data_IF_446308131923
#
_entry.id   IF_446308131923
#
_cell.length_a   1.000
_cell.length_b   1.000
_cell.length_c   1.000
_cell.angle_alpha   90.00
_cell.angle_beta   90.00
_cell.angle_gamma   90.00
#
_symmetry.space_group_name_H-M   'P 1'
#
loop_
_entity.id
_entity.type
_entity.pdbx_description
1 polymer ?
#
# COMPACT_ATOMS: atom_id res chain seq x y z
N UNK A 1 5.73 12.32 23.72
CA UNK A 1 6.60 12.34 22.31
C UNK A 1 6.21 10.85 22.10
N UNK A 2 5.55 10.49 21.14
CA UNK A 2 5.36 9.26 20.65
C UNK A 2 5.55 9.00 19.07
N UNK A 3 6.88 8.76 19.10
CA UNK A 3 7.36 8.13 17.84
C UNK A 3 6.68 7.46 16.77
N UNK A 4 6.16 8.22 16.01
CA UNK A 4 5.33 8.02 14.66
C UNK A 4 5.95 6.87 14.48
N UNK A 5 6.10 5.45 14.63
CA UNK A 5 6.52 4.35 13.23
C UNK A 5 6.35 4.79 12.21
N UNK A 6 7.57 4.94 11.16
CA UNK A 6 7.63 6.00 9.96
C UNK A 6 6.80 4.90 9.27
N UNK A 7 5.50 5.30 9.11
CA UNK A 7 4.95 4.11 7.64
C UNK A 7 5.47 4.61 6.76
N UNK A 8 5.55 3.80 6.02
CA UNK A 8 5.80 3.21 4.88
C UNK A 8 5.27 4.40 3.81
N UNK A 9 5.73 5.75 2.99
CA UNK A 9 5.74 6.07 2.39
C UNK A 9 5.33 5.68 1.39
N UNK A 10 4.19 5.25 1.32
CA UNK A 10 2.83 4.33 0.00
C UNK A 10 3.35 5.31 -1.20
N UNK A 11 2.71 6.75 -1.47
CA UNK A 11 3.08 7.29 -2.70
C UNK A 11 4.19 7.48 -3.36
N UNK A 12 5.36 7.63 -2.50
CA UNK A 12 7.04 7.37 -3.04
C UNK A 12 7.10 6.11 -3.54
N UNK A 13 6.88 5.08 -2.84
CA UNK A 13 7.16 3.30 -3.10
C UNK A 13 6.58 3.31 -4.29
N UNK A 14 4.52 3.36 -4.65
CA UNK A 14 3.95 3.62 -5.84
C UNK A 14 4.89 4.34 -7.01
N UNK A 15 4.94 5.43 -6.83
CA UNK A 15 5.64 5.81 -7.42
C UNK A 15 7.33 5.77 -8.23
N UNK A 16 8.06 5.64 -7.17
CA UNK A 16 9.16 4.66 -7.47
C UNK A 16 9.04 2.77 -8.29
N UNK A 17 7.60 2.28 -7.88
CA UNK A 17 7.58 1.30 -8.80
C UNK A 17 7.26 1.67 -10.66
N UNK A 18 6.39 2.95 -10.14
CA UNK A 18 5.74 3.28 -11.78
C UNK A 18 6.91 3.38 -13.10
N UNK A 19 7.91 4.07 -12.29
CA UNK A 19 8.83 4.55 -12.53
C UNK A 19 10.04 3.48 -13.41
N UNK A 20 10.20 2.67 -12.22
CA UNK A 20 10.56 1.21 -13.32
C UNK A 20 9.98 0.67 -13.93
N UNK A 21 9.07 0.29 -13.68
CA UNK A 21 7.92 -0.40 -15.25
C UNK A 21 8.01 0.10 -16.44
N UNK A 22 7.92 1.73 -16.16
CA UNK A 22 8.18 2.63 -17.49
C UNK A 22 9.61 2.17 -18.14
N UNK A 23 10.87 2.00 -17.00
CA UNK A 23 12.28 2.06 -17.98
C UNK A 23 12.24 0.59 -18.08
N UNK A 24 11.52 0.07 -17.77
CA UNK A 24 11.33 -1.92 -18.57
C UNK A 24 10.88 -2.04 -19.60
N UNK A 25 9.68 -1.32 -19.83
CA UNK A 25 8.65 -0.84 -20.97
C UNK A 25 9.50 0.13 -22.36
N UNK A 26 10.50 0.69 -21.98
CA UNK A 26 11.13 1.39 -22.69
C UNK A 26 12.10 0.43 -23.09
N UNK A 27 12.90 -0.50 -22.89
CA UNK A 27 13.38 -1.63 -24.00
C UNK A 27 15.11 -1.60 -24.18
N UNK A 28 15.65 -0.48 -23.40
CA UNK A 28 16.68 -0.14 -23.27
C UNK A 28 17.72 -0.93 -22.30
N UNK A 29 17.23 -1.25 -21.37
CA UNK A 29 18.02 -2.10 -20.07
C UNK A 29 18.48 -3.70 -21.08
N UNK A 30 19.85 -3.41 -20.23
CA UNK A 30 20.90 -4.76 -20.54
C UNK A 30 19.77 -5.97 -19.82
N UNK A 31 20.30 -7.19 -20.21
CA UNK A 31 19.85 -8.65 -19.42
C UNK A 31 19.68 -8.26 -17.95
N UNK A 32 21.31 -8.19 -17.17
CA UNK A 32 21.77 -7.80 -16.15
C UNK A 32 20.64 -6.94 -15.23
N UNK A 33 20.45 -5.62 -15.90
CA UNK A 33 19.75 -4.38 -15.42
C UNK A 33 18.12 -4.85 -15.84
N UNK A 34 17.66 -5.66 -16.52
CA UNK A 34 16.33 -6.39 -16.13
C UNK A 34 15.96 -6.89 -15.21
N UNK A 35 16.94 -7.68 -14.72
CA UNK A 35 16.68 -9.04 -14.10
C UNK A 35 16.64 -8.05 -12.38
N UNK A 36 17.56 -6.96 -12.24
CA UNK A 36 17.69 -6.09 -11.32
C UNK A 36 16.78 -4.92 -11.10
N UNK A 37 15.90 -4.65 -12.16
CA UNK A 37 15.17 -3.85 -11.83
C UNK A 37 13.57 -5.04 -11.93
N UNK A 38 13.75 -6.23 -11.85
CA UNK A 38 12.31 -7.14 -11.74
C UNK A 38 12.18 -7.34 -10.45
N UNK A 39 13.49 -7.65 -9.73
CA UNK A 39 14.19 -7.89 -8.38
C UNK A 39 13.61 -6.40 -7.17
N UNK A 40 14.17 -4.98 -7.53
CA UNK A 40 13.25 -4.44 -7.06
C UNK A 40 12.26 -4.22 -7.20
N UNK A 41 11.48 -4.08 -8.08
CA UNK A 41 9.76 -4.30 -8.64
C UNK A 41 9.39 -5.37 -7.75
N UNK A 42 9.32 -6.50 -7.49
CA UNK A 42 9.02 -7.43 -6.58
C UNK A 42 9.18 -6.72 -4.79
N UNK A 43 10.34 -6.40 -4.67
CA UNK A 43 10.69 -5.58 -3.38
C UNK A 43 9.55 -4.45 -3.28
N UNK A 44 9.58 -3.18 -4.07
CA UNK A 44 8.87 -2.27 -3.89
C UNK A 44 7.31 -2.75 -3.79
N UNK A 45 6.75 -3.67 -4.66
CA UNK A 45 5.26 -4.19 -4.87
C UNK A 45 4.74 -4.87 -3.18
N UNK A 46 6.14 -5.59 -2.82
CA UNK A 46 5.42 -6.38 -1.27
C UNK A 46 5.93 -5.06 -0.09
N UNK A 47 6.75 -4.18 -0.18
CA UNK A 47 6.31 -2.93 0.79
C UNK A 47 5.12 -2.49 0.72
N UNK A 48 4.62 -1.98 -0.59
CA UNK A 48 3.02 -1.44 -0.97
C UNK A 48 2.00 -2.26 -0.54
N UNK A 49 2.08 -3.44 -0.68
CA UNK A 49 1.13 -4.59 -0.05
C UNK A 49 0.97 -4.73 1.05
N UNK A 50 2.16 -4.66 2.02
CA UNK A 50 2.67 -4.74 3.50
C UNK A 50 1.90 -3.42 4.23
N UNK A 51 1.70 -2.26 3.71
CA UNK A 51 1.25 -0.80 4.01
C UNK A 51 -0.11 -0.78 3.74
N UNK A 52 -0.92 -1.57 2.67
CA UNK A 52 -2.57 -1.64 2.47
C UNK A 52 -2.80 -2.55 3.37
N UNK A 53 -2.36 -3.33 3.41
CA UNK A 53 -2.64 -4.09 4.82
C UNK A 53 -2.53 -3.76 5.64
N UNK A 54 -1.55 -3.02 6.64
CA UNK A 54 -1.36 -1.82 8.09
C UNK A 54 -2.87 -1.51 7.99
N UNK A 55 -2.89 -0.49 6.92
CA UNK A 55 -3.92 0.70 6.69
C UNK A 55 -5.46 -0.42 6.64
N UNK A 56 -5.63 -1.49 6.01
CA UNK A 56 -6.46 -2.30 6.12
C UNK A 56 -7.20 -2.67 7.60
N UNK A 57 -6.10 -3.22 8.37
CA UNK A 57 -6.09 -3.60 10.17
C UNK A 57 -6.34 -2.45 10.43
N UNK A 58 -6.10 -0.97 10.82
CA UNK A 58 -5.92 -0.08 11.12
C UNK A 58 -8.13 0.19 11.06
N UNK A 59 -8.17 0.40 9.64
CA UNK A 59 -9.33 0.01 9.39
C UNK A 59 -10.33 -0.30 10.30
N UNK A 60 -10.19 -1.66 9.80
CA UNK A 60 -11.11 -2.48 10.71
C UNK A 60 -10.66 -2.33 12.31
N UNK A 61 -9.99 -2.09 12.70
CA UNK A 61 -9.48 -1.85 14.40
C UNK A 61 -11.30 -1.01 14.60
N UNK A 62 -11.20 0.51 13.71
CA UNK A 62 -11.52 1.56 14.28
C UNK A 62 -13.47 1.73 13.56
N UNK A 63 -13.47 0.70 12.48
CA UNK A 63 -14.95 0.39 12.52
C UNK A 63 -15.54 -0.63 13.73
N UNK A 64 -14.68 -1.50 14.01
CA UNK A 64 -14.96 -2.49 15.33
C UNK A 64 -15.41 -1.92 16.30
N UNK A 65 -14.66 -0.50 16.77
CA UNK A 65 -14.69 0.56 17.72
C UNK A 65 -15.78 1.06 18.00
N UNK A 66 -16.59 1.06 16.81
CA UNK A 66 -17.85 2.42 16.61
C UNK A 66 -18.75 1.67 16.73
N UNK A 67 -18.93 0.26 17.34
CA UNK A 67 -19.86 -0.76 17.22
C UNK A 67 -20.92 -0.44 18.61
N UNK A 68 -21.30 1.22 18.96
CA UNK A 68 -22.26 1.05 19.28
C UNK A 68 -23.40 0.83 18.26
N UNK A 69 -24.29 -0.59 18.14
CA UNK A 69 -25.61 -0.63 17.85
C UNK A 69 -26.64 0.27 17.83
N UNK A 70 -26.70 1.52 17.34
CA UNK A 70 -28.08 2.22 17.49
C UNK A 70 -28.60 1.45 16.30
N UNK A 71 -29.76 0.92 16.72
CA UNK A 71 -30.71 0.24 16.12
C UNK A 71 -31.03 1.22 15.26
N UNK A 72 -31.01 1.06 14.01
CA UNK A 72 -31.49 1.74 12.84
C UNK A 72 -32.74 0.91 12.65
N UNK A 73 -33.95 1.74 13.23
CA UNK A 73 -34.82 0.70 13.45
C UNK A 73 -35.79 2.08 11.71
N UNK A 74 -36.18 0.79 11.43
CA UNK A 74 -36.66 1.28 9.68
C UNK A 74 -38.17 2.20 9.64
N UNK A 75 -38.59 1.34 10.87
CA UNK A 75 -40.11 2.03 10.65
C UNK A 75 -40.71 3.29 11.30
N UNK A 76 -39.87 4.06 11.45
CA UNK A 76 -40.05 5.56 11.97
C UNK A 76 -40.40 6.68 10.68
N UNK A 77 -40.62 6.24 9.56
CA UNK A 77 -40.99 7.56 8.77
C UNK A 77 -42.90 7.18 8.40
#
# INVERSE_FOLDING_TARGET
MATRKKSIDFEKKLGQLEALVTDMEKGALSLEESLKAFEDGIKITRECQQALKDAEQKVELLTRGSNTPENFDPENN
#
